data_IF_021502985024
#
_entry.id   IF_021502985024
#
_cell.length_a   1.000
_cell.length_b   1.000
_cell.length_c   1.000
_cell.angle_alpha   90.00
_cell.angle_beta   90.00
_cell.angle_gamma   90.00
#
_symmetry.space_group_name_H-M   'P 1'
#
loop_
_entity.id
_entity.type
_entity.pdbx_description
1 polymer ?
#
# COMPACT_ATOMS: atom_id res chain seq x y z
N UNK A 1 18.94 4.75 20.71
CA UNK A 1 18.29 3.56 20.16
C UNK A 1 18.56 3.56 18.63
N UNK A 2 19.19 2.81 18.15
CA UNK A 2 19.35 2.36 16.70
C UNK A 2 18.33 2.97 16.25
N UNK A 3 17.63 3.91 15.03
CA UNK A 3 16.79 4.22 13.77
C UNK A 3 16.94 2.89 12.86
N UNK A 4 15.73 1.96 13.53
CA UNK A 4 15.51 1.00 12.31
C UNK A 4 15.26 1.52 10.73
N UNK A 5 16.13 0.48 10.37
CA UNK A 5 16.35 0.58 8.55
C UNK A 5 14.89 0.98 7.79
N UNK A 6 14.55 1.56 7.29
CA UNK A 6 13.40 1.20 6.25
C UNK A 6 13.18 -0.30 5.82
N UNK A 7 12.81 -1.10 5.58
CA UNK A 7 12.35 -2.14 5.04
C UNK A 7 12.54 -1.75 3.75
N UNK A 8 13.22 -2.72 2.31
CA UNK A 8 13.48 -2.34 1.24
C UNK A 8 11.80 -2.99 0.57
N UNK A 9 10.98 -2.19 0.69
CA UNK A 9 9.80 -2.21 -0.13
C UNK A 9 9.31 -2.06 -1.28
N UNK A 10 8.72 -2.83 -2.56
CA UNK A 10 8.40 -1.85 -3.22
C UNK A 10 7.72 -1.02 -3.73
N UNK A 11 7.79 0.54 -4.18
CA UNK A 11 7.40 1.64 -3.92
C UNK A 11 6.37 2.05 -5.06
N UNK A 12 5.23 2.84 -5.18
CA UNK A 12 4.63 3.14 -5.94
C UNK A 12 4.40 4.78 -5.87
N UNK A 13 5.07 5.86 -6.52
CA UNK A 13 4.63 7.02 -6.52
C UNK A 13 3.35 7.64 -7.13
N UNK A 14 3.00 7.80 -6.24
CA UNK A 14 1.38 8.86 -7.18
C UNK A 14 1.77 9.54 -8.39
N UNK A 15 1.70 9.31 -9.63
CA UNK A 15 2.12 9.94 -10.76
C UNK A 15 1.07 11.01 -11.14
N UNK A 16 -0.56 10.74 -11.13
CA UNK A 16 -1.10 11.79 -11.74
C UNK A 16 -1.46 13.34 -10.87
N UNK A 17 -0.79 12.96 -9.45
CA UNK A 17 -1.00 14.27 -8.68
C UNK A 17 0.62 14.78 -8.19
N UNK A 18 1.27 13.38 -8.21
CA UNK A 18 2.53 13.96 -7.32
C UNK A 18 2.53 13.80 -5.94
N UNK A 19 1.60 13.36 -5.40
CA UNK A 19 1.50 13.60 -3.89
C UNK A 19 1.86 12.61 -2.83
N UNK A 20 2.21 11.58 -2.90
CA UNK A 20 2.28 10.73 -2.08
C UNK A 20 2.78 9.04 -2.44
N UNK A 21 3.56 8.37 -1.61
CA UNK A 21 4.43 7.59 -1.81
C UNK A 21 3.16 5.91 -1.12
N UNK A 22 3.28 4.88 -1.77
CA UNK A 22 2.38 4.06 -1.15
C UNK A 22 3.67 2.94 -1.32
N UNK A 23 3.62 2.17 -0.37
CA UNK A 23 4.44 0.73 -0.55
C UNK A 23 4.21 -0.39 -0.05
N UNK A 24 4.13 -1.40 -0.88
CA UNK A 24 4.04 -3.21 -0.32
C UNK A 24 4.90 -3.87 0.30
N UNK A 25 3.75 -3.65 1.46
CA UNK A 25 4.30 -5.11 2.53
C UNK A 25 3.62 -6.28 2.40
N UNK A 26 4.73 -7.18 1.74
CA UNK A 26 3.83 -8.78 0.90
C UNK A 26 4.54 -9.76 2.29
N UNK A 27 4.46 -9.45 3.97
CA UNK A 27 4.51 -10.05 4.85
C UNK A 27 4.55 -9.15 6.03
N UNK A 28 3.69 -10.31 6.94
CA UNK A 28 3.28 -9.16 8.46
C UNK A 28 4.86 -8.39 8.89
N UNK A 29 5.88 -9.39 8.71
CA UNK A 29 7.25 -8.98 9.22
C UNK A 29 7.58 -7.48 8.66
N UNK A 30 6.92 -7.70 7.43
CA UNK A 30 7.42 -6.44 6.46
C UNK A 30 6.51 -4.94 6.91
N UNK A 31 5.25 -5.54 7.04
CA UNK A 31 4.60 -4.54 7.69
C UNK A 31 4.99 -4.26 9.57
N UNK A 32 5.38 -4.79 10.15
CA UNK A 32 5.95 -4.63 11.30
C UNK A 32 6.86 -3.35 10.78
N UNK A 33 8.05 -3.95 10.35
CA UNK A 33 8.94 -3.34 10.05
C UNK A 33 8.84 -1.97 10.09
N UNK A 34 8.10 -2.21 8.93
CA UNK A 34 7.52 -0.48 8.52
C UNK A 34 6.61 0.47 9.60
N UNK A 35 5.93 -0.22 10.44
CA UNK A 35 5.23 0.16 11.21
C UNK A 35 6.41 1.11 12.37
N UNK A 36 7.00 0.05 13.09
CA UNK A 36 8.48 0.04 13.91
C UNK A 36 9.05 1.77 13.45
N UNK A 37 9.40 1.90 11.89
CA UNK A 37 10.12 2.42 11.42
C UNK A 37 9.72 4.16 11.54
N UNK A 38 8.22 3.77 11.16
CA UNK A 38 6.86 5.37 11.51
C UNK A 38 6.63 5.67 12.91
N UNK A 39 7.24 4.19 13.86
CA UNK A 39 6.71 4.73 15.10
C UNK A 39 5.24 4.63 15.57
N UNK A 40 4.54 4.06 15.07
CA UNK A 40 3.23 3.65 15.24
C UNK A 40 2.57 2.17 15.38
N UNK A 41 1.50 1.93 15.88
CA UNK A 41 1.09 0.85 16.02
C UNK A 41 1.04 -0.27 14.57
N UNK A 42 1.38 -1.67 14.66
CA UNK A 42 1.20 -2.34 13.53
C UNK A 42 -0.72 -2.70 13.38
N UNK A 43 -1.30 -2.38 14.03
CA UNK A 43 -2.92 -2.20 14.00
C UNK A 43 -3.57 -3.87 14.35
N UNK A 44 -3.05 -4.62 14.51
CA UNK A 44 -3.76 -6.22 15.29
C UNK A 44 -4.04 -7.27 13.68
N UNK A 45 -3.02 -6.96 13.03
CA UNK A 45 -3.10 -7.43 11.81
C UNK A 45 -3.25 -9.45 11.91
N UNK A 46 -2.86 -9.93 12.80
CA UNK A 46 -2.41 -11.49 12.97
C UNK A 46 -3.33 -12.34 12.68
N UNK A 47 -4.57 -12.17 12.04
CA UNK A 47 -5.74 -13.22 11.54
C UNK A 47 -6.24 -12.18 10.18
N UNK A 48 -5.22 -11.29 9.33
CA UNK A 48 -6.05 -10.48 8.10
C UNK A 48 -5.12 -11.29 6.80
N UNK A 49 -5.99 -11.03 6.10
CA UNK A 49 -5.20 -11.54 4.49
C UNK A 49 -4.33 -10.35 4.16
N UNK A 50 -4.50 -8.78 4.22
CA UNK A 50 -4.34 -7.61 4.03
C UNK A 50 -4.89 -6.62 4.72
N UNK A 51 -3.97 -5.49 4.74
CA UNK A 51 -4.48 -4.31 5.42
C UNK A 51 -3.68 -3.03 4.37
N UNK A 52 -4.37 -2.05 5.05
CA UNK A 52 -3.81 -0.72 4.43
C UNK A 52 -4.26 0.78 5.32
N UNK A 53 -3.06 1.25 5.44
CA UNK A 53 -3.00 2.75 6.76
C UNK A 53 -2.47 3.80 5.35
N UNK A 54 -3.20 4.87 6.20
CA UNK A 54 -2.38 5.91 5.74
C UNK A 54 -2.30 7.12 6.84
N UNK A 55 -0.93 7.56 6.50
CA UNK A 55 -0.08 8.34 7.51
C UNK A 55 0.22 10.10 6.60
N UNK A 56 0.31 11.03 7.39
CA UNK A 56 0.90 11.93 7.23
C UNK A 56 2.06 12.40 7.70
N UNK A 57 2.97 12.69 7.28
CA UNK A 57 4.00 13.76 8.51
C UNK A 57 3.98 14.92 8.53
N UNK A 58 3.90 15.36 9.31
CA UNK A 58 3.41 16.40 10.07
C UNK A 58 4.18 17.68 9.99
N UNK A 59 5.53 17.10 9.46
CA UNK A 59 6.26 18.44 9.43
C UNK A 59 6.64 19.23 8.14
N UNK A 60 6.52 17.99 7.04
CA UNK A 60 6.35 18.05 4.92
C UNK A 60 5.32 18.30 5.34
N UNK A 61 3.87 17.48 5.38
CA UNK A 61 2.71 17.40 4.61
C UNK A 61 3.03 16.58 3.58
N UNK A 62 3.36 15.67 3.91
CA UNK A 62 3.96 14.07 2.45
C UNK A 62 2.93 13.31 3.16
N UNK A 63 2.41 12.92 2.30
CA UNK A 63 1.54 11.69 2.62
C UNK A 63 2.01 10.34 1.95
N UNK A 64 2.19 9.49 3.07
CA UNK A 64 1.93 7.78 2.87
C UNK A 64 1.18 6.93 3.00
N UNK A 65 1.04 5.88 2.35
CA UNK A 65 0.35 4.69 2.33
C UNK A 65 1.09 3.34 2.44
N UNK A 66 0.83 2.97 3.14
CA UNK A 66 1.26 1.32 3.17
C UNK A 66 0.17 0.47 3.47
N UNK A 67 0.37 -0.48 2.05
CA UNK A 67 -0.31 -1.54 1.47
C UNK A 67 0.18 -2.91 2.02
N UNK A 68 -0.64 -3.83 2.71
CA UNK A 68 -0.12 -5.17 3.00
C UNK A 68 -0.85 -5.91 2.15
N UNK A 69 -0.52 -7.27 1.95
CA UNK A 69 -0.85 -8.50 1.58
C UNK A 69 -0.16 -9.36 1.75
N UNK A 70 -0.83 -10.30 2.50
CA UNK A 70 -0.13 -11.28 3.56
C UNK A 70 -0.32 -12.73 2.58
N UNK A 71 -1.21 -12.74 2.12
CA UNK A 71 -1.52 -14.11 1.55
C UNK A 71 -1.03 -14.44 -0.01
N UNK A 72 -0.53 -13.83 -0.47
CA UNK A 72 0.36 -13.62 -1.64
C UNK A 72 -1.24 -13.85 -2.83
N UNK A 73 -1.95 -13.56 -2.68
CA UNK A 73 -3.10 -13.47 -3.77
C UNK A 73 -3.60 -12.27 -3.89
N UNK A 74 -3.64 -12.36 -5.45
CA UNK A 74 -4.37 -11.18 -6.30
C UNK A 74 -5.63 -10.33 -6.28
N UNK A 75 -6.25 -10.88 -5.58
CA UNK A 75 -7.55 -10.85 -5.10
C UNK A 75 -8.02 -9.61 -3.92
N UNK A 76 -6.65 -10.08 -3.25
CA UNK A 76 -6.18 -9.39 -1.85
C UNK A 76 -5.65 -7.97 -2.44
N UNK A 77 -4.63 -7.95 -3.35
CA UNK A 77 -4.34 -6.79 -3.83
C UNK A 77 -4.54 -6.04 -4.19
N UNK A 78 -5.88 -6.10 -5.15
CA UNK A 78 -6.30 -5.54 -5.99
C UNK A 78 -7.81 -4.95 -4.60
N UNK A 79 -8.14 -5.45 -4.10
CA UNK A 79 -8.77 -5.20 -2.47
C UNK A 79 -8.16 -4.03 -1.86
N UNK A 80 -6.90 -4.56 -1.56
CA UNK A 80 -6.05 -2.95 -0.51
C UNK A 80 -5.56 -2.43 -1.97
N UNK A 81 -4.97 -1.75 -2.77
CA UNK A 81 -5.17 -1.18 -3.83
C UNK A 81 -6.18 -0.23 -3.79
N UNK A 82 -7.84 -0.37 -3.74
CA UNK A 82 -8.68 -0.10 -3.93
C UNK A 82 -9.28 0.76 -2.58
N UNK A 83 -8.85 0.42 -1.40
CA UNK A 83 -8.61 1.32 -0.06
C UNK A 83 -7.52 2.34 -0.53
N UNK A 84 -6.31 2.08 -1.13
CA UNK A 84 -5.47 3.18 -1.42
C UNK A 84 -5.93 4.20 -2.27
N UNK A 85 -6.33 3.92 -3.16
CA UNK A 85 -7.40 4.90 -4.58
C UNK A 85 -8.34 5.60 -3.86
N UNK A 86 -9.00 5.22 -2.89
CA UNK A 86 -9.84 6.20 -2.25
C UNK A 86 -9.33 7.15 -0.85
N UNK A 87 -7.90 6.54 -0.39
CA UNK A 87 -6.97 7.54 0.56
C UNK A 87 -6.68 8.62 -0.37
N UNK A 88 -6.02 8.34 -1.87
CA UNK A 88 -5.40 9.24 -2.42
C UNK A 88 -6.42 10.16 -2.92
N UNK A 89 -7.85 9.45 -3.84
CA UNK A 89 -8.35 10.44 -4.35
C UNK A 89 -9.52 11.74 -3.09
N UNK A 90 -9.23 11.15 -1.45
CA UNK A 90 -9.83 12.37 -0.21
C UNK A 90 -8.65 12.82 -0.54
N UNK A 91 -7.43 12.98 -0.22
CA UNK A 91 -6.53 13.62 0.38
C UNK A 91 -5.95 14.64 -0.81
N UNK A 92 -6.06 14.63 -2.73
CA UNK A 92 -6.23 15.29 -3.38
C UNK A 92 -7.39 16.23 -3.48
N UNK A 93 -8.30 15.89 -2.42
CA UNK A 93 -10.26 16.28 -2.90
C UNK A 93 -10.91 15.45 -4.17
N UNK A 94 -10.27 14.45 -4.72
CA UNK A 94 -11.66 14.12 -5.95
C UNK A 94 -12.47 13.44 -5.00
N UNK A 95 -13.71 13.60 -5.29
CA UNK A 95 -14.68 12.93 -4.41
C UNK A 95 -15.14 11.76 -5.32
N UNK A 96 -15.74 10.71 -4.98
CA UNK A 96 -16.32 9.50 -5.34
C UNK A 96 -17.73 9.12 -4.90
N UNK A 97 -18.20 9.16 -5.60
CA UNK A 97 -19.67 8.72 -5.58
C UNK A 97 -20.60 7.75 -6.26
N UNK A 98 -21.27 6.90 -5.66
CA UNK A 98 -21.40 5.92 -6.19
C UNK A 98 -22.55 6.00 -7.81
N UNK A 99 -22.82 7.24 -8.46
CA UNK A 99 -23.12 7.23 -9.65
C UNK A 99 -22.73 8.19 -10.61
N UNK A 100 -21.37 8.37 -10.12
CA UNK A 100 -20.15 9.20 -11.17
C UNK A 100 -19.08 7.99 -11.55
N UNK A 101 -18.53 8.49 -12.87
CA UNK A 101 -17.63 7.18 -13.61
C UNK A 101 -16.33 7.23 -12.84
N UNK A 102 -16.26 7.82 -11.49
CA UNK A 102 -14.73 7.75 -10.59
C UNK A 102 -13.88 7.59 -11.47
N UNK A 103 -13.61 8.12 -12.62
CA UNK A 103 -12.24 7.82 -13.39
C UNK A 103 -10.91 7.70 -12.62
N UNK A 104 -10.76 9.05 -12.02
CA UNK A 104 -9.59 9.15 -11.43
C UNK A 104 -9.46 7.66 -10.14
N UNK A 105 -10.18 7.59 -9.51
CA UNK A 105 -10.14 6.25 -8.40
C UNK A 105 -10.05 4.99 -9.34
N UNK A 106 -10.53 4.71 -10.59
CA UNK A 106 -10.32 3.67 -11.59
C UNK A 106 -8.95 3.31 -12.31
N UNK A 107 -8.68 4.98 -12.33
CA UNK A 107 -7.33 4.98 -12.80
C UNK A 107 -5.98 4.40 -11.98
N UNK A 108 -6.26 5.05 -10.92
CA UNK A 108 -5.53 4.77 -9.31
C UNK A 108 -5.49 3.47 -9.29
N UNK A 109 -6.75 2.72 -9.17
CA UNK A 109 -6.60 1.49 -9.03
C UNK A 109 -5.84 0.44 -9.98
N UNK A 110 -5.86 0.55 -11.38
CA UNK A 110 -5.47 -0.23 -12.36
C UNK A 110 -4.08 0.35 -12.06
N UNK A 111 -3.27 1.16 -12.17
CA UNK A 111 -1.76 1.81 -12.16
C UNK A 111 -1.40 1.17 -11.03
N UNK A 112 -1.66 1.20 -10.04
CA UNK A 112 -1.20 0.63 -8.58
C UNK A 112 -1.39 -0.94 -8.52
N UNK A 113 -2.43 -1.59 -9.15
CA UNK A 113 -2.28 -2.82 -9.16
C UNK A 113 -1.63 -3.42 -9.97
N UNK A 114 -1.52 -2.39 -11.44
CA UNK A 114 -0.73 -3.08 -12.45
C UNK A 114 0.84 -3.06 -12.29
N UNK A 115 1.64 -1.77 -11.03
CA UNK A 115 2.61 -1.86 -10.55
C UNK A 115 3.23 -3.08 -9.78
N UNK A 116 2.14 -3.69 -8.77
CA UNK A 116 2.84 -4.28 -8.23
C UNK A 116 2.11 -5.54 -8.23
N UNK A 117 1.59 -6.20 -9.19
CA UNK A 117 1.46 -7.29 -9.68
C UNK A 117 2.52 -8.02 -9.70
N UNK A 118 3.60 -7.57 -10.31
CA UNK A 118 5.35 -8.45 -10.72
C UNK A 118 5.89 -8.37 -9.27
N UNK A 119 5.35 -8.11 -7.93
CA UNK A 119 5.95 -8.08 -6.52
C UNK A 119 5.38 -9.04 -5.31
N UNK A 120 4.10 -9.40 -5.93
CA UNK A 120 3.28 -9.71 -4.56
C UNK A 120 3.52 -11.06 -4.49
N UNK A 121 4.21 -12.25 -5.93
CA UNK A 121 4.67 -13.43 -5.97
C UNK A 121 6.17 -13.53 -5.15
N UNK A 122 6.19 -13.82 -4.11
CA UNK A 122 7.33 -14.46 -3.98
C UNK A 122 8.18 -15.71 -5.54
N UNK A 123 9.38 -15.14 -6.00
CA UNK A 123 9.82 -16.76 -6.86
C UNK A 123 9.29 -17.92 -6.34
N UNK A 124 8.46 -18.66 -6.73
CA UNK A 124 8.97 -20.26 -6.65
C UNK A 124 10.27 -20.48 -6.36
N UNK A 125 10.74 -21.06 -5.30
CA UNK A 125 11.74 -21.57 -4.97
C UNK A 125 11.94 -22.54 -6.05
N UNK A 126 12.63 -22.73 -6.83
CA UNK A 126 12.73 -23.47 -7.52
C UNK A 126 13.65 -24.76 -7.43
N UNK A 127 13.03 -25.72 -6.69
CA UNK A 127 13.83 -26.60 -5.98
C UNK A 127 12.70 -27.60 -4.84
N UNK A 128 11.51 -27.91 -4.96
CA UNK A 128 11.18 -29.12 -4.42
C UNK A 128 10.68 -30.05 -5.53
N UNK A 129 11.56 -30.96 -6.07
CA UNK A 129 11.55 -32.33 -6.30
C UNK A 129 12.59 -33.14 -5.42
#
# INVERSE_FOLDING_TARGET
MAKTKWPKLPRFFVPLFHSANVYLCRSKEEWDQACIHLGVDSGGNEVLAGATQSYCNTETGENLYLLGVFNGNAATLVHECAHVAFYVCRDVGVTTHPGDANETYCYMLDRMFSHFLPFFHEPEKEGSK
#
